data_IF_166552038594
#
_entry.id   IF_166552038594
#
_cell.length_a   1.000
_cell.length_b   1.000
_cell.length_c   1.000
_cell.angle_alpha   90.00
_cell.angle_beta   90.00
_cell.angle_gamma   90.00
#
_symmetry.space_group_name_H-M   'P 1'
#
loop_
_entity.id
_entity.type
_entity.pdbx_description
1 polymer ?
#
# COMPACT_ATOMS: atom_id res chain seq x y z
N UNK A 1 -15.06 -17.06 -22.59
CA UNK A 1 -15.51 -17.11 -21.17
C UNK A 1 -15.16 -15.54 -20.49
N UNK A 2 -15.70 -15.08 -19.62
CA UNK A 2 -15.84 -13.70 -19.53
C UNK A 2 -13.92 -13.24 -19.29
N UNK A 3 -12.99 -14.31 -18.85
CA UNK A 3 -11.50 -13.51 -18.84
C UNK A 3 -10.91 -14.05 -20.11
N UNK A 4 -11.59 -14.66 -21.10
CA UNK A 4 -11.02 -14.39 -22.64
C UNK A 4 -11.35 -12.80 -23.40
N UNK A 5 -12.85 -12.88 -23.12
CA UNK A 5 -13.00 -11.10 -23.49
C UNK A 5 -12.04 -10.04 -22.75
N UNK A 6 -12.06 -10.47 -21.15
CA UNK A 6 -11.08 -8.94 -21.21
C UNK A 6 -9.73 -8.95 -21.32
N UNK A 7 -9.53 -10.42 -21.61
CA UNK A 7 -8.03 -10.21 -22.37
C UNK A 7 -7.98 -9.87 -23.75
N UNK A 8 -9.27 -10.08 -24.62
CA UNK A 8 -9.08 -9.42 -26.22
C UNK A 8 -9.51 -7.78 -26.05
N UNK A 9 -10.39 -7.59 -25.37
CA UNK A 9 -10.45 -6.04 -25.04
C UNK A 9 -8.94 -5.29 -24.23
N UNK A 10 -8.04 -5.97 -23.50
CA UNK A 10 -7.18 -5.56 -23.32
C UNK A 10 -5.99 -5.31 -24.50
N UNK A 11 -5.55 -6.35 -24.96
CA UNK A 11 -5.12 -6.39 -26.59
C UNK A 11 -5.50 -5.42 -27.27
N UNK A 12 -6.80 -5.32 -27.65
CA UNK A 12 -7.41 -4.34 -28.82
C UNK A 12 -7.18 -3.05 -28.50
N UNK A 13 -6.86 -2.52 -27.04
CA UNK A 13 -6.10 -1.33 -26.73
C UNK A 13 -4.62 -0.81 -26.66
N UNK A 14 -4.23 -2.24 -26.43
CA UNK A 14 -2.66 -2.07 -26.31
C UNK A 14 -2.07 -1.90 -27.63
N UNK A 15 -3.07 -2.53 -28.73
CA UNK A 15 -2.72 -2.52 -29.96
C UNK A 15 -2.87 -1.20 -30.86
N UNK A 16 -3.83 -0.24 -30.31
CA UNK A 16 -3.73 0.97 -30.84
C UNK A 16 -2.76 1.97 -30.21
N UNK A 17 -2.17 1.72 -29.42
CA UNK A 17 -0.47 2.40 -28.76
C UNK A 17 -1.43 4.11 -28.34
N UNK A 18 -2.20 3.88 -27.34
CA UNK A 18 -2.93 4.87 -26.83
C UNK A 18 -1.72 5.94 -26.28
N UNK A 19 -1.89 7.02 -26.12
CA UNK A 19 -1.11 8.05 -25.02
C UNK A 19 -1.59 8.11 -23.34
N UNK A 20 -2.62 7.77 -23.41
CA UNK A 20 -3.33 7.40 -22.25
C UNK A 20 -4.19 6.60 -21.96
N UNK A 21 -3.67 4.98 -20.86
CA UNK A 21 -4.95 4.23 -20.89
C UNK A 21 -5.81 4.14 -19.73
N UNK A 22 -7.04 4.04 -20.28
CA UNK A 22 -7.97 3.51 -18.55
C UNK A 22 -8.08 2.36 -18.41
N UNK A 23 -7.79 1.65 -17.39
CA UNK A 23 -8.23 0.15 -17.13
C UNK A 23 -9.04 0.06 -15.90
N UNK A 24 -10.33 -0.38 -16.33
CA UNK A 24 -10.85 -0.29 -15.00
C UNK A 24 -10.63 -2.18 -14.52
N UNK A 25 -10.51 -2.09 -13.17
CA UNK A 25 -10.59 -3.61 -13.03
C UNK A 25 -9.98 -4.55 -13.72
N UNK A 26 -8.86 -4.17 -14.81
CA UNK A 26 -8.18 -5.15 -15.26
C UNK A 26 -8.14 -6.84 -15.83
N UNK A 27 -7.46 -6.83 -14.42
CA UNK A 27 -7.22 -8.65 -13.71
C UNK A 27 -7.99 -9.09 -12.98
N UNK A 28 -9.30 -8.43 -12.03
CA UNK A 28 -10.32 -8.97 -12.03
C UNK A 28 -10.40 -10.37 -12.49
N UNK A 29 -10.49 -11.65 -12.22
CA UNK A 29 -11.06 -12.56 -12.53
C UNK A 29 -10.67 -12.95 -13.43
N UNK A 30 -9.16 -12.93 -13.67
CA UNK A 30 -7.88 -13.65 -13.84
C UNK A 30 -7.19 -14.69 -12.92
N UNK A 31 -6.39 -15.38 -13.55
CA UNK A 31 -5.94 -16.96 -12.89
C UNK A 31 -4.27 -15.26 -12.72
N UNK A 32 -3.43 -16.10 -11.54
CA UNK A 32 -2.35 -15.54 -11.24
C UNK A 32 -1.49 -15.72 -12.18
N UNK A 33 -1.25 -16.30 -12.94
CA UNK A 33 -0.11 -16.02 -14.10
C UNK A 33 -0.68 -14.89 -15.17
N UNK A 34 -1.84 -15.24 -15.91
CA UNK A 34 -2.42 -14.31 -16.77
C UNK A 34 -2.22 -12.62 -15.91
N UNK A 35 -2.60 -12.59 -15.10
CA UNK A 35 -2.26 -11.20 -14.12
C UNK A 35 -1.08 -10.65 -14.14
N UNK A 36 -0.14 -11.83 -13.86
CA UNK A 36 1.39 -10.89 -14.24
C UNK A 36 1.52 -10.46 -15.55
N UNK A 37 1.24 -11.47 -16.42
CA UNK A 37 1.05 -11.00 -17.66
C UNK A 37 0.19 -9.69 -17.98
N UNK A 38 -0.65 -9.19 -17.76
CA UNK A 38 -1.17 -8.07 -18.09
C UNK A 38 -0.26 -7.10 -17.52
N UNK A 39 0.47 -7.27 -16.17
CA UNK A 39 1.07 -6.23 -15.67
C UNK A 39 2.23 -6.08 -16.37
N UNK A 40 3.03 -7.08 -16.79
CA UNK A 40 3.97 -7.19 -17.39
C UNK A 40 3.64 -5.74 -18.80
N UNK A 41 2.45 -6.00 -19.42
CA UNK A 41 2.65 -5.53 -20.95
C UNK A 41 2.52 -4.44 -20.31
N UNK A 42 1.42 -3.59 -19.26
CA UNK A 42 1.04 -2.68 -19.35
C UNK A 42 2.91 -1.48 -18.75
N UNK A 43 3.61 -2.43 -17.99
CA UNK A 43 4.75 -1.79 -17.50
C UNK A 43 5.73 -1.61 -18.69
N UNK A 44 5.80 -2.57 -19.63
CA UNK A 44 6.41 -2.69 -21.14
C UNK A 44 5.78 -1.36 -21.53
N UNK A 45 4.67 -1.39 -21.77
CA UNK A 45 4.18 -0.04 -22.50
C UNK A 45 4.46 1.14 -21.93
N UNK A 46 4.89 1.35 -20.56
CA UNK A 46 4.59 2.59 -19.88
C UNK A 46 6.06 2.68 -19.88
N UNK A 47 7.38 2.18 -20.00
CA UNK A 47 9.07 2.10 -20.00
C UNK A 47 9.05 2.28 -21.48
N UNK A 48 8.34 1.64 -22.89
CA UNK A 48 8.93 1.95 -23.88
C UNK A 48 7.89 2.93 -24.75
N UNK A 49 7.01 3.21 -24.12
CA UNK A 49 5.95 4.45 -25.15
C UNK A 49 5.90 5.29 -24.53
N UNK A 50 6.21 5.12 -23.20
CA UNK A 50 5.53 6.53 -22.44
C UNK A 50 4.21 6.82 -22.20
N UNK A 51 3.41 5.62 -22.02
CA UNK A 51 1.76 5.23 -22.04
C UNK A 51 1.36 5.98 -20.35
N UNK A 52 0.50 6.79 -20.55
CA UNK A 52 0.37 7.33 -19.24
C UNK A 52 -1.04 6.10 -18.81
N UNK A 53 -1.05 5.24 -17.54
CA UNK A 53 -1.60 4.21 -17.34
C UNK A 53 -2.80 4.98 -16.21
N UNK A 54 -3.74 4.96 -15.81
CA UNK A 54 -4.92 5.09 -14.80
C UNK A 54 -5.42 3.86 -14.91
N UNK A 55 -5.70 3.51 -13.80
CA UNK A 55 -6.12 2.05 -13.37
C UNK A 55 -6.89 2.27 -11.92
N UNK A 56 -8.20 1.68 -12.22
CA UNK A 56 -8.92 1.12 -10.98
C UNK A 56 -8.93 -0.45 -10.82
N UNK A 57 -8.45 -0.14 -9.06
CA UNK A 57 -8.82 -1.77 -8.96
C UNK A 57 -9.08 -1.27 -7.19
N UNK A 58 -9.58 -2.72 -6.78
CA UNK A 58 -10.13 -3.06 -4.92
C UNK A 58 -9.03 -3.67 -4.29
N UNK A 59 -8.25 -4.17 -5.72
CA UNK A 59 -6.74 -5.23 -4.77
C UNK A 59 -5.72 -4.18 -4.60
N UNK A 60 -5.30 -3.99 -3.29
CA UNK A 60 -4.06 -2.78 -3.06
C UNK A 60 -3.13 -3.29 -3.43
N UNK A 61 -2.58 -4.67 -3.04
CA UNK A 61 -1.56 -5.28 -2.56
C UNK A 61 -1.15 -5.27 -4.29
N UNK A 62 -2.08 -5.49 -5.42
CA UNK A 62 -1.81 -5.36 -6.92
C UNK A 62 -0.94 -4.25 -7.38
N UNK A 63 -1.83 -3.24 -7.12
CA UNK A 63 -1.52 -1.70 -7.24
C UNK A 63 -0.05 -1.07 -6.36
N UNK A 64 0.37 -1.83 -5.15
CA UNK A 64 1.80 -1.09 -4.84
C UNK A 64 2.57 -1.63 -5.99
N UNK A 65 2.53 -3.28 -6.19
CA UNK A 65 3.90 -3.49 -7.63
C UNK A 65 3.37 -2.64 -8.78
N UNK A 66 2.86 -2.01 -8.96
CA UNK A 66 2.60 -1.42 -10.25
C UNK A 66 2.49 0.29 -10.36
N UNK A 67 1.92 0.48 -9.48
CA UNK A 67 1.80 2.27 -9.28
C UNK A 67 3.14 3.20 -8.37
N UNK A 68 3.10 4.19 -9.16
CA UNK A 68 3.50 5.30 -8.92
C UNK A 68 3.01 6.26 -7.85
N UNK A 69 1.58 6.47 -8.30
CA UNK A 69 0.35 7.30 -7.55
C UNK A 69 -0.56 6.51 -7.17
N UNK A 70 -0.93 6.89 -6.31
CA UNK A 70 -2.38 6.32 -6.12
C UNK A 70 -3.71 7.45 -5.50
N UNK A 71 -4.55 7.43 -5.66
CA UNK A 71 -5.80 8.08 -5.50
C UNK A 71 -7.06 7.25 -4.63
N UNK A 72 -7.35 7.61 -3.29
CA UNK A 72 -8.66 6.71 -2.82
C UNK A 72 -9.69 7.89 -3.33
N UNK A 73 -10.57 6.76 -3.50
CA UNK A 73 -12.06 7.40 -4.09
C UNK A 73 -12.76 6.82 -2.87
N UNK A 74 -13.73 7.22 -1.94
CA UNK A 74 -15.29 6.93 -1.87
C UNK A 74 -16.61 8.28 -1.57
N UNK A 75 -17.39 7.37 -2.05
CA UNK A 75 -18.90 8.51 -2.12
C UNK A 75 -18.76 9.40 -2.92
N UNK A 76 -17.98 9.13 -4.21
CA UNK A 76 -17.60 9.90 -5.26
C UNK A 76 -16.59 11.36 -5.51
N UNK A 77 -15.96 11.33 -3.89
CA UNK A 77 -14.81 12.58 -4.09
C UNK A 77 -13.58 11.28 -3.79
N UNK A 78 -12.39 12.45 -4.39
CA UNK A 78 -11.19 11.69 -3.48
C UNK A 78 -10.85 12.26 -2.45
N UNK A 79 -10.53 11.39 -1.63
CA UNK A 79 -10.05 11.54 0.15
C UNK A 79 -8.80 11.72 -0.22
N UNK A 80 -7.81 11.13 -0.61
CA UNK A 80 -6.17 10.84 -0.84
C UNK A 80 -5.89 11.01 -2.35
N UNK A 81 -4.91 11.54 -2.63
CA UNK A 81 -3.82 11.38 -3.81
C UNK A 81 -2.52 11.65 -3.77
N UNK A 82 -1.45 10.74 -3.76
CA UNK A 82 -0.16 10.91 -3.41
C UNK A 82 0.50 9.68 -4.20
N UNK A 83 2.00 10.60 -4.53
CA UNK A 83 2.74 9.59 -4.52
C UNK A 83 2.46 8.61 -4.13
N UNK A 84 3.05 7.17 -4.34
CA UNK A 84 2.84 5.89 -3.19
C UNK A 84 4.15 5.56 -2.65
N UNK A 85 5.42 6.10 -3.15
CA UNK A 85 6.41 6.32 -2.12
C UNK A 85 6.64 7.62 -1.49
N UNK A 86 6.19 8.63 -1.68
CA UNK A 86 5.87 9.36 -0.36
C UNK A 86 4.59 9.19 0.79
N UNK A 87 3.89 8.45 0.59
CA UNK A 87 2.95 7.49 1.64
C UNK A 87 3.91 6.57 2.48
N UNK A 88 4.34 6.01 2.09
CA UNK A 88 5.10 4.55 2.82
C UNK A 88 6.47 5.26 3.32
N UNK A 89 7.02 6.38 3.26
CA UNK A 89 8.10 7.69 3.72
C UNK A 89 7.43 8.07 5.17
N UNK A 90 6.38 8.04 4.94
CA UNK A 90 6.07 9.09 6.12
C UNK A 90 5.49 8.46 7.18
N UNK A 91 5.14 6.89 7.48
CA UNK A 91 4.51 5.92 7.63
C UNK A 91 5.24 4.51 7.75
N UNK A 92 5.69 4.45 9.45
CA UNK A 92 6.74 2.97 9.18
C UNK A 92 5.58 2.01 10.78
N UNK A 93 5.54 0.86 10.23
CA UNK A 93 5.80 -0.43 11.08
C UNK A 93 6.61 -0.69 11.88
N UNK A 94 6.66 -0.84 13.57
CA UNK A 94 7.52 -1.10 14.21
C UNK A 94 7.59 -2.32 14.96
N UNK A 95 8.32 -3.37 15.01
CA UNK A 95 8.41 -4.40 15.72
C UNK A 95 9.53 -4.45 17.29
N UNK A 96 8.97 -4.02 18.04
CA UNK A 96 9.68 -3.73 19.26
C UNK A 96 9.30 -4.31 20.13
N UNK A 97 10.45 -5.29 21.05
CA UNK A 97 10.49 -5.83 22.18
C UNK A 97 11.45 -4.82 23.14
N UNK A 98 10.76 -4.63 24.29
CA UNK A 98 11.15 -3.54 25.16
C UNK A 98 11.61 -4.75 26.33
N UNK A 99 13.12 -3.99 27.45
CA UNK A 99 13.26 -4.94 28.53
C UNK A 99 12.23 -4.42 29.79
N UNK A 100 11.66 -5.66 30.49
CA UNK A 100 10.77 -5.44 31.69
C UNK A 100 10.00 -4.01 32.26
N UNK A 101 11.46 -3.23 32.21
CA UNK A 101 10.88 -1.76 33.07
C UNK A 101 11.13 -0.75 32.07
N UNK A 102 11.14 -1.14 30.82
CA UNK A 102 11.58 0.17 29.69
C UNK A 102 10.02 0.51 29.34
N UNK A 103 9.90 1.88 29.14
CA UNK A 103 8.86 2.47 28.47
C UNK A 103 9.10 2.97 26.89
N UNK A 104 8.43 2.71 25.67
CA UNK A 104 8.56 3.47 24.94
C UNK A 104 8.72 5.47 25.06
N UNK A 105 10.15 5.39 24.10
CA UNK A 105 10.07 7.12 24.34
C UNK A 105 8.74 8.08 24.17
N UNK A 106 8.80 9.22 24.25
CA UNK A 106 8.18 10.28 24.39
C UNK A 106 8.41 11.01 22.63
N UNK A 107 7.47 11.48 22.47
CA UNK A 107 7.44 12.40 21.05
C UNK A 107 7.23 11.25 19.94
N UNK A 108 7.15 9.67 20.11
CA UNK A 108 6.39 9.49 18.61
C UNK A 108 4.92 9.34 18.96
N UNK A 109 4.68 10.04 17.43
CA UNK A 109 3.56 9.93 16.44
C UNK A 109 2.72 8.89 16.34
N UNK A 110 2.19 8.10 17.19
CA UNK A 110 1.54 6.71 17.65
C UNK A 110 0.42 6.67 17.02
N UNK A 111 -0.25 5.91 15.41
CA UNK A 111 -1.41 6.11 14.79
C UNK A 111 -2.13 4.78 15.76
N UNK A 112 -1.34 3.48 15.94
CA UNK A 112 -2.14 2.51 16.52
C UNK A 112 -0.81 1.25 17.35
N UNK A 113 -1.48 0.54 18.43
CA UNK A 113 -0.60 -0.02 18.67
C UNK A 113 -0.77 -1.11 19.76
N UNK A 114 -0.28 -2.37 19.21
CA UNK A 114 -0.54 -3.90 19.80
C UNK A 114 0.53 -4.61 20.37
N UNK A 115 0.14 -5.32 21.12
CA UNK A 115 1.52 -6.01 21.82
C UNK A 115 0.48 -7.46 22.06
N UNK A 116 1.86 -8.31 21.78
CA UNK A 116 1.85 -9.77 22.32
C UNK A 116 2.44 -10.16 22.74
N UNK A 117 2.82 -10.50 24.12
CA UNK A 117 4.05 -10.54 25.50
C UNK A 117 4.42 -9.23 25.37
N UNK A 118 5.86 -9.55 24.95
CA UNK A 118 7.01 -8.56 25.21
C UNK A 118 7.12 -7.37 24.23
N UNK A 119 6.46 -8.43 22.92
CA UNK A 119 6.56 -7.61 21.65
C UNK A 119 5.52 -6.42 21.16
N UNK A 120 5.56 -5.90 21.44
CA UNK A 120 4.82 -4.32 20.43
C UNK A 120 5.02 -4.11 19.08
N UNK A 121 4.10 -4.14 18.50
CA UNK A 121 3.80 -3.76 16.89
C UNK A 121 3.00 -2.10 16.89
N UNK A 122 3.76 -1.23 16.56
CA UNK A 122 3.51 0.15 16.38
C UNK A 122 3.21 1.04 14.41
N UNK A 123 2.22 1.55 14.49
CA UNK A 123 2.19 2.46 13.54
C UNK A 123 2.31 3.78 13.37
N UNK A 124 3.60 4.38 13.36
CA UNK A 124 4.05 5.43 14.01
C UNK A 124 4.29 6.28 12.01
N UNK A 125 3.77 7.50 12.49
CA UNK A 125 4.39 9.19 12.22
C UNK A 125 5.66 9.26 11.75
N UNK A 126 6.84 9.23 10.93
CA UNK A 126 7.67 9.47 10.77
C UNK A 126 8.63 8.85 9.54
N UNK A 127 9.60 9.76 9.33
CA UNK A 127 10.54 8.52 8.68
C UNK A 127 11.44 7.46 9.73
N UNK A 128 11.53 6.37 8.68
CA UNK A 128 12.50 5.04 9.34
C UNK A 128 13.38 5.30 9.95
N UNK A 129 14.18 5.87 9.66
CA UNK A 129 15.44 6.00 10.32
C UNK A 129 15.34 7.56 12.28
N UNK A 130 14.35 8.33 11.75
CA UNK A 130 13.98 8.91 12.65
C UNK A 130 13.86 8.13 13.97
N UNK A 131 12.32 7.41 13.48
CA UNK A 131 11.33 6.24 14.84
C UNK A 131 12.82 5.25 14.89
N UNK A 132 13.19 4.77 14.25
CA UNK A 132 14.41 3.74 14.55
C UNK A 132 15.65 4.50 15.75
N UNK A 133 16.12 5.77 15.64
CA UNK A 133 17.01 6.16 16.24
C UNK A 133 16.45 6.58 17.87
N UNK A 134 14.96 7.25 17.93
CA UNK A 134 14.13 7.57 18.86
C UNK A 134 13.91 6.32 19.71
N UNK A 135 13.42 5.25 19.00
CA UNK A 135 13.28 3.69 19.79
C UNK A 135 14.32 3.09 20.33
N UNK A 136 15.90 3.22 19.64
CA UNK A 136 16.77 2.65 19.89
C UNK A 136 17.69 3.21 21.20
N UNK A 137 16.89 4.80 21.55
CA UNK A 137 17.37 5.01 23.05
C UNK A 137 16.96 4.15 24.13
N UNK A 138 15.76 3.59 24.52
CA UNK A 138 14.56 2.41 24.61
C UNK A 138 15.68 1.34 25.60
N UNK A 139 16.97 1.05 24.51
CA UNK A 139 17.51 -0.30 24.51
C UNK A 139 17.21 -1.32 23.92
N UNK A 140 16.28 -1.31 23.25
CA UNK A 140 15.08 -2.84 22.82
C UNK A 140 16.16 -3.68 23.00
N UNK A 141 15.26 -4.98 23.03
CA UNK A 141 15.80 -6.18 22.90
C UNK A 141 15.80 -6.63 21.49
N UNK A 142 15.01 -6.75 20.85
CA UNK A 142 14.43 -6.51 19.60
C UNK A 142 14.11 -5.66 19.22
N UNK A 143 14.38 -4.76 17.86
CA UNK A 143 13.68 -3.68 17.07
C UNK A 143 13.75 -4.15 15.73
N UNK A 144 12.64 -3.81 14.49
CA UNK A 144 12.49 -4.04 13.36
C UNK A 144 11.73 -2.70 12.95
N UNK A 145 12.27 -1.79 11.82
CA UNK A 145 11.22 -1.14 11.26
C UNK A 145 11.25 -1.14 9.94
N UNK A 146 9.87 -1.70 9.51
CA UNK A 146 9.23 -1.74 8.09
C UNK A 146 8.74 -0.77 7.55
N UNK A 147 8.43 -0.65 6.13
CA UNK A 147 7.33 0.05 5.48
C UNK A 147 5.95 -0.69 5.52
N UNK A 148 5.11 0.33 5.88
CA UNK A 148 3.77 -0.41 5.39
C UNK A 148 3.54 -0.63 4.51
N UNK A 149 2.65 -1.39 3.96
CA UNK A 149 1.76 -1.81 2.99
C UNK A 149 0.82 -1.00 2.36
N UNK A 150 0.15 -1.00 1.02
CA UNK A 150 -0.87 0.16 0.59
C UNK A 150 -1.88 -0.18 1.49
N UNK A 151 -2.77 -1.10 1.45
CA UNK A 151 -3.89 -2.04 2.44
C UNK A 151 -3.33 -1.43 3.83
N UNK A 152 -2.26 -1.80 4.49
CA UNK A 152 -2.29 -1.11 6.02
C UNK A 152 -2.22 0.67 6.18
N UNK A 153 -1.62 1.15 5.19
CA UNK A 153 -1.74 2.43 5.06
C UNK A 153 -3.34 3.37 4.78
N UNK A 154 -4.19 2.79 3.91
CA UNK A 154 -5.66 2.83 4.00
C UNK A 154 -6.03 2.40 4.64
N UNK A 155 -5.83 1.57 5.71
CA UNK A 155 -6.40 1.14 6.58
C UNK A 155 -6.14 2.00 8.23
N UNK A 156 -5.01 2.62 8.24
CA UNK A 156 -4.50 3.54 9.74
C UNK A 156 -4.81 4.89 9.12
N UNK A 157 -4.48 5.45 7.82
CA UNK A 157 -4.51 6.84 7.35
C UNK A 157 -6.52 7.00 7.04
N UNK A 158 -7.29 6.37 6.79
CA UNK A 158 -8.14 6.44 6.32
C UNK A 158 -9.40 6.14 7.42
N UNK A 159 -9.01 4.86 8.28
CA UNK A 159 -9.91 3.74 8.86
C UNK A 159 -10.32 4.52 10.29
N UNK A 160 -9.41 5.61 10.45
CA UNK A 160 -9.94 6.89 11.85
C UNK A 160 -11.33 7.38 11.50
N UNK A 161 -11.07 7.71 10.25
CA UNK A 161 -12.39 8.59 9.57
C UNK A 161 -13.82 8.32 9.71
N UNK A 162 -14.34 6.63 9.41
CA UNK A 162 -15.56 6.62 9.23
C UNK A 162 -15.65 4.95 8.75
N UNK A 163 -14.50 4.41 8.88
CA UNK A 163 -14.54 2.76 9.37
C UNK A 163 -14.05 2.02 10.38
N UNK A 164 -14.55 1.44 11.23
CA UNK A 164 -15.04 1.11 12.06
C UNK A 164 -13.88 -0.40 12.13
N UNK A 165 -12.79 -0.49 12.47
CA UNK A 165 -11.75 -1.79 12.31
C UNK A 165 -12.11 -2.84 12.86
N UNK A 166 -13.47 -3.18 13.10
CA UNK A 166 -14.28 -3.96 13.64
C UNK A 166 -14.58 -5.11 12.76
N UNK A 167 -15.05 -4.87 11.05
CA UNK A 167 -15.28 -6.01 10.21
C UNK A 167 -14.35 -6.69 9.18
N UNK A 168 -12.80 -5.96 9.32
CA UNK A 168 -11.61 -6.49 9.00
C UNK A 168 -10.62 -7.80 9.14
N UNK A 169 -11.14 -7.75 10.33
CA UNK A 169 -10.16 -9.03 11.30
C UNK A 169 -10.77 -10.36 11.85
N UNK A 170 -12.00 -10.54 11.24
CA UNK A 170 -12.54 -11.80 11.16
C UNK A 170 -12.10 -12.59 10.14
#
# INVERSE_FOLDING_TARGET
SKGMQKQAAFWLAMCLRPDVLVLDEPVDGLDPVMRRQVWNLVLADVAENGTTVLISSHNLRELEDVCDHVGIMNGGKVLLEHPLAELQANIVKVFVALPDEAQLPEGLDILHRSAQGHLHTLIVHGDAAEVMNRLSTAQPQYLDVVPLTLEEIFIYELGGADYAVKDILL
#
